data_IF_854794051681
#
_entry.id   IF_854794051681
#
_cell.length_a   1.000
_cell.length_b   1.000
_cell.length_c   1.000
_cell.angle_alpha   90.00
_cell.angle_beta   90.00
_cell.angle_gamma   90.00
#
_symmetry.space_group_name_H-M   'P 1'
#
loop_
_entity.id
_entity.type
_entity.pdbx_description
1 polymer ?
#
# COMPACT_ATOMS: atom_id res chain seq x y z
N UNK A 1 18.67 0.94 -5.85
CA UNK A 1 18.48 -0.28 -6.93
C UNK A 1 17.79 0.61 -8.24
N UNK A 2 18.35 -0.28 -8.97
CA UNK A 2 17.96 -0.14 -10.50
C UNK A 2 16.51 -0.48 -10.81
N UNK A 3 15.42 -0.44 -11.30
CA UNK A 3 14.14 -0.81 -11.65
C UNK A 3 14.04 -2.58 -12.43
N UNK A 4 15.17 -3.05 -12.70
CA UNK A 4 15.14 -4.40 -13.41
C UNK A 4 15.17 -5.22 -11.76
N UNK A 5 16.02 -4.73 -10.70
CA UNK A 5 16.69 -5.22 -9.86
C UNK A 5 15.61 -5.30 -8.73
N UNK A 6 15.12 -4.20 -8.47
CA UNK A 6 14.06 -4.09 -7.42
C UNK A 6 12.67 -5.03 -8.16
N UNK A 7 12.24 -4.91 -9.71
CA UNK A 7 11.53 -6.60 -9.40
C UNK A 7 12.04 -7.82 -9.41
N UNK A 8 13.23 -7.85 -9.95
CA UNK A 8 13.74 -9.11 -9.52
C UNK A 8 13.44 -9.95 -8.33
N UNK A 9 13.58 -8.57 -6.86
CA UNK A 9 13.64 -8.42 -5.83
C UNK A 9 11.80 -9.42 -5.05
N UNK A 10 11.19 -8.49 -6.20
CA UNK A 10 9.97 -8.60 -5.94
C UNK A 10 9.38 -10.03 -6.13
N UNK A 11 9.75 -10.11 -7.51
CA UNK A 11 9.39 -11.46 -8.17
C UNK A 11 9.94 -12.97 -6.79
N UNK A 12 11.06 -12.59 -6.48
CA UNK A 12 11.98 -13.48 -5.08
C UNK A 12 10.77 -13.88 -4.14
N UNK A 13 10.72 -12.57 -3.42
CA UNK A 13 9.30 -12.48 -2.69
C UNK A 13 7.77 -13.54 -2.90
N UNK A 14 7.77 -13.27 -4.23
CA UNK A 14 6.68 -13.99 -4.60
C UNK A 14 6.84 -15.24 -5.16
N UNK A 15 7.63 -15.65 -5.29
CA UNK A 15 8.20 -17.19 -5.32
C UNK A 15 8.35 -17.56 -3.56
N UNK A 16 8.50 -17.11 -2.96
CA UNK A 16 9.33 -17.43 -1.47
C UNK A 16 7.57 -17.31 -0.86
N UNK A 17 6.66 -16.63 -1.00
CA UNK A 17 5.79 -16.84 -0.88
C UNK A 17 4.57 -17.45 -0.77
N UNK A 18 4.71 -18.40 -2.18
CA UNK A 18 4.22 -19.35 -3.50
C UNK A 18 4.67 -20.69 -2.71
N UNK A 19 6.14 -20.91 -2.13
CA UNK A 19 6.42 -22.07 -1.72
C UNK A 19 5.71 -22.26 -0.59
N UNK A 20 5.86 -21.38 0.40
CA UNK A 20 5.25 -21.69 1.93
C UNK A 20 3.82 -21.88 1.80
N UNK A 21 2.93 -21.13 1.10
CA UNK A 21 1.78 -21.59 1.03
C UNK A 21 1.51 -23.32 0.20
N UNK A 22 2.14 -23.99 -0.74
CA UNK A 22 2.53 -25.18 -0.99
C UNK A 22 2.80 -25.83 -0.13
N UNK A 23 4.09 -25.58 1.35
CA UNK A 23 3.78 -26.19 2.36
C UNK A 23 2.81 -26.42 3.46
N UNK A 24 2.11 -25.63 3.55
CA UNK A 24 1.01 -25.16 3.86
C UNK A 24 -0.24 -26.10 3.89
N UNK A 25 -0.50 -26.62 2.30
CA UNK A 25 -1.50 -26.60 1.74
C UNK A 25 -0.94 -28.28 1.35
N UNK A 26 0.49 -28.87 1.28
CA UNK A 26 0.85 -30.22 2.38
C UNK A 26 0.99 -30.27 3.35
N UNK A 27 1.15 -29.67 4.08
CA UNK A 27 0.62 -30.25 5.56
C UNK A 27 -0.68 -30.19 6.04
N UNK A 28 -2.12 -29.31 5.68
CA UNK A 28 -3.19 -29.60 5.72
C UNK A 28 -3.61 -31.29 5.03
N UNK A 29 -3.17 -31.42 3.82
CA UNK A 29 -3.38 -32.58 2.98
C UNK A 29 -2.75 -33.59 3.84
N UNK A 30 -1.72 -33.64 4.82
CA UNK A 30 -1.26 -34.79 5.20
C UNK A 30 -1.97 -35.52 6.71
N UNK A 31 -2.79 -33.84 7.31
CA UNK A 31 -3.27 -34.12 8.92
C UNK A 31 -5.15 -33.73 8.65
N UNK A 32 -5.49 -33.48 7.67
CA UNK A 32 -7.13 -32.77 8.15
C UNK A 32 -7.34 -34.46 6.43
N UNK A 33 -6.70 -34.13 5.33
CA UNK A 33 -7.28 -35.05 4.36
C UNK A 33 -7.66 -33.81 3.01
N UNK A 34 -7.58 -32.61 3.67
CA UNK A 34 -8.18 -31.38 2.55
C UNK A 34 -6.68 -30.81 1.62
N UNK A 35 -7.00 -30.54 0.36
CA UNK A 35 -6.28 -29.69 -0.03
C UNK A 35 -6.61 -28.24 -0.40
N UNK A 36 -7.55 -27.23 0.34
CA UNK A 36 -7.80 -26.35 0.10
C UNK A 36 -6.85 -25.05 1.17
N UNK A 37 -6.25 -24.63 0.45
CA UNK A 37 -5.59 -23.28 0.85
C UNK A 37 -6.28 -22.39 1.89
N UNK A 38 -5.84 -22.33 3.47
CA UNK A 38 -6.81 -21.62 3.93
C UNK A 38 -6.39 -20.02 3.76
N UNK A 39 -7.55 -19.33 3.54
CA UNK A 39 -7.29 -17.59 2.80
C UNK A 39 -6.32 -16.80 4.32
N UNK A 40 -7.14 -16.80 5.27
CA UNK A 40 -6.21 -16.54 6.63
C UNK A 40 -5.69 -17.16 7.46
N UNK A 41 -5.41 -17.13 8.74
CA UNK A 41 -4.63 -17.51 9.79
C UNK A 41 -5.81 -18.36 10.44
N UNK A 42 -7.51 -16.87 10.49
CA UNK A 42 -8.32 -17.43 11.34
C UNK A 42 -8.90 -18.40 10.67
N UNK A 43 -8.85 -18.81 9.87
CA UNK A 43 -9.71 -19.96 8.71
C UNK A 43 -9.36 -21.07 9.16
N UNK A 44 -7.83 -21.06 8.66
CA UNK A 44 -6.98 -22.13 9.20
C UNK A 44 -7.06 -22.83 10.22
N UNK A 45 -7.07 -22.01 11.65
CA UNK A 45 -7.13 -22.21 12.87
C UNK A 45 -8.68 -23.23 13.11
N UNK A 46 -9.47 -21.90 12.67
CA UNK A 46 -10.78 -22.61 12.61
C UNK A 46 -11.12 -24.27 12.46
N UNK A 47 -10.51 -24.32 10.99
CA UNK A 47 -10.27 -25.52 10.40
C UNK A 47 -10.03 -26.67 11.38
N UNK A 48 -8.65 -26.65 11.64
CA UNK A 48 -8.14 -27.32 12.70
C UNK A 48 -8.78 -27.29 14.25
N UNK A 49 -9.54 -26.52 14.28
CA UNK A 49 -10.06 -26.65 15.91
C UNK A 49 -11.52 -27.39 15.55
N UNK A 50 -11.91 -27.10 14.40
CA UNK A 50 -13.75 -28.07 14.30
C UNK A 50 -12.81 -29.84 13.91
N UNK A 51 -11.84 -30.05 13.29
CA UNK A 51 -10.69 -31.43 13.26
C UNK A 51 -10.61 -32.22 14.03
N UNK A 52 -9.75 -31.36 14.74
CA UNK A 52 -9.63 -31.59 16.15
C UNK A 52 -11.26 -32.57 17.53
N UNK A 53 -12.23 -31.04 17.12
CA UNK A 53 -13.27 -31.68 17.64
C UNK A 53 -13.88 -32.98 17.29
N UNK A 54 -13.61 -33.26 16.13
CA UNK A 54 -14.63 -34.54 15.28
C UNK A 54 -13.79 -35.56 15.69
N UNK A 55 -12.50 -35.64 15.69
CA UNK A 55 -11.59 -36.49 16.15
C UNK A 55 -11.40 -37.32 18.14
N UNK A 56 -11.88 -36.18 18.34
CA UNK A 56 -12.07 -36.38 20.03
C UNK A 56 -13.28 -36.74 20.53
N UNK A 57 -14.40 -36.91 19.25
CA UNK A 57 -15.59 -37.24 20.03
C UNK A 57 -15.66 -38.46 19.23
N UNK A 58 -15.17 -39.11 17.73
CA UNK A 58 -15.04 -40.52 17.98
C UNK A 58 -14.94 -41.40 18.77
N UNK A 59 -15.69 -42.21 18.97
CA UNK A 59 -16.09 -43.44 19.79
C UNK A 59 -14.94 -44.97 19.38
N UNK A 60 -14.82 -44.60 17.74
CA UNK A 60 -14.42 -45.72 17.52
C UNK A 60 -12.63 -45.61 17.67
N UNK A 61 -12.20 -43.94 18.23
CA UNK A 61 -10.66 -44.69 18.62
C UNK A 61 -10.40 -44.96 19.99
N UNK A 62 -8.97 -45.67 19.65
CA UNK A 62 -8.41 -46.15 20.85
C UNK A 62 -7.66 -44.46 21.60
N UNK A 63 -7.32 -44.31 22.71
CA UNK A 63 -7.21 -43.23 23.21
C UNK A 63 -5.98 -42.64 23.03
N UNK A 64 -4.69 -43.93 22.54
CA UNK A 64 -3.27 -44.11 22.21
C UNK A 64 -3.76 -43.46 20.24
N UNK A 65 -4.65 -43.78 19.87
CA UNK A 65 -4.97 -43.10 18.50
C UNK A 65 -5.40 -41.71 18.60
N UNK A 66 -5.99 -41.48 19.17
CA UNK A 66 -6.66 -40.09 19.83
C UNK A 66 -5.06 -39.04 20.15
N UNK A 67 -4.39 -39.57 21.30
CA UNK A 67 -3.41 -38.53 21.46
C UNK A 67 -2.19 -38.50 20.06
N UNK A 68 -2.08 -39.52 19.48
CA UNK A 68 -1.10 -39.51 18.09
C UNK A 68 -1.95 -38.27 17.49
N UNK A 69 -2.76 -38.68 16.97
CA UNK A 69 -3.93 -37.84 16.24
C UNK A 69 -3.58 -36.36 16.77
N UNK A 70 -4.03 -35.98 18.25
CA UNK A 70 -3.72 -34.79 18.79
C UNK A 70 -2.65 -34.05 18.51
N UNK A 71 -1.57 -35.13 18.93
CA UNK A 71 -0.38 -34.48 18.56
C UNK A 71 0.02 -34.03 16.85
N UNK A 72 -0.17 -34.14 16.09
CA UNK A 72 -0.31 -33.87 14.53
C UNK A 72 -1.18 -32.76 14.31
N UNK A 73 -1.91 -32.83 15.09
CA UNK A 73 -2.96 -31.61 14.76
C UNK A 73 -2.27 -30.30 15.68
N UNK A 74 -1.70 -30.55 17.22
CA UNK A 74 -1.00 -29.80 17.92
C UNK A 74 0.79 -28.78 16.74
N UNK A 75 0.88 -29.92 16.60
CA UNK A 75 2.23 -29.90 15.17
C UNK A 75 1.73 -29.06 14.43
N UNK A 76 0.75 -29.44 13.68
CA UNK A 76 0.30 -28.68 12.68
C UNK A 76 -0.28 -27.03 12.86
N UNK A 77 -1.26 -26.94 14.16
CA UNK A 77 -1.40 -25.59 14.58
C UNK A 77 -0.31 -24.50 14.92
N UNK A 78 1.07 -24.66 15.25
CA UNK A 78 2.05 -24.31 15.72
C UNK A 78 2.68 -24.18 14.58
N UNK A 79 2.60 -24.78 12.72
CA UNK A 79 3.10 -24.86 12.25
C UNK A 79 2.63 -24.10 10.88
N UNK A 80 1.27 -24.21 10.96
CA UNK A 80 0.45 -22.71 10.53
C UNK A 80 0.55 -21.32 10.89
N UNK A 81 0.59 -21.28 12.33
CA UNK A 81 1.01 -20.08 12.90
C UNK A 81 2.73 -19.46 12.94
N UNK A 82 3.83 -20.05 12.47
CA UNK A 82 4.86 -19.92 11.68
C UNK A 82 4.96 -19.70 10.29
N UNK A 83 4.27 -20.56 9.78
CA UNK A 83 4.18 -20.20 8.06
C UNK A 83 3.39 -19.04 7.60
N UNK A 84 2.36 -18.67 8.33
CA UNK A 84 1.71 -17.47 8.36
C UNK A 84 2.74 -15.96 8.36
N UNK A 85 3.17 -16.38 9.75
CA UNK A 85 4.10 -15.44 10.02
C UNK A 85 5.53 -14.83 9.06
N UNK A 86 5.46 -15.80 8.34
CA UNK A 86 6.60 -15.81 7.31
C UNK A 86 6.09 -15.35 6.12
N UNK A 87 4.94 -15.55 5.03
CA UNK A 87 4.21 -14.77 4.70
C UNK A 87 4.00 -13.48 5.14
N UNK A 88 3.72 -13.12 6.10
CA UNK A 88 3.36 -11.60 6.21
C UNK A 88 4.60 -11.02 6.54
N UNK A 89 6.04 -11.58 6.94
CA UNK A 89 6.77 -11.05 6.73
C UNK A 89 7.73 -10.89 5.35
N UNK A 90 7.16 -11.74 4.50
CA UNK A 90 7.72 -11.56 2.77
C UNK A 90 6.51 -10.99 2.07
N UNK A 91 5.70 -10.53 2.76
CA UNK A 91 4.40 -9.70 2.00
C UNK A 91 5.09 -8.22 2.63
N UNK A 92 5.29 -8.10 3.64
CA UNK A 92 6.19 -6.31 4.33
C UNK A 92 7.32 -6.57 3.10
N UNK A 93 8.56 -6.69 2.81
CA UNK A 93 9.66 -7.01 2.27
C UNK A 93 9.34 -6.39 1.18
N UNK A 94 8.44 -7.18 0.49
CA UNK A 94 8.00 -7.50 -1.11
C UNK A 94 6.85 -5.56 -0.85
N UNK A 95 6.09 -5.48 -0.72
CA UNK A 95 5.47 -4.59 -0.33
C UNK A 95 6.68 -3.31 -0.18
N UNK A 96 7.56 -3.40 0.32
CA UNK A 96 8.28 -2.07 0.61
C UNK A 96 9.34 -1.75 -0.64
N UNK A 97 9.58 -2.95 -1.50
CA UNK A 97 10.03 -2.60 -2.77
C UNK A 97 8.93 -2.39 -3.78
N UNK A 98 7.71 -3.01 -3.99
CA UNK A 98 7.03 -1.85 -4.51
C UNK A 98 6.43 -0.04 -4.61
N UNK A 99 7.13 0.21 -2.84
CA UNK A 99 6.84 1.48 -2.70
C UNK A 99 8.13 1.60 -3.31
N UNK A 100 9.30 1.64 -3.41
CA UNK A 100 10.16 2.09 -3.65
C UNK A 100 10.17 2.86 -5.14
N UNK A 101 9.59 1.86 -5.87
CA UNK A 101 8.95 1.75 -7.16
C UNK A 101 8.62 2.65 -7.87
N UNK A 102 7.06 2.86 -7.14
CA UNK A 102 6.40 3.87 -7.09
C UNK A 102 6.67 5.21 -6.75
N UNK A 103 7.40 5.34 -5.68
CA UNK A 103 8.08 6.47 -5.31
C UNK A 103 9.11 7.66 -6.32
N UNK A 104 9.45 6.47 -7.15
CA UNK A 104 10.71 6.72 -8.48
C UNK A 104 9.97 7.73 -9.22
N UNK A 105 8.69 7.13 -9.37
CA UNK A 105 7.94 7.86 -10.39
C UNK A 105 6.65 8.78 -9.86
N UNK A 106 6.32 8.86 -8.62
CA UNK A 106 5.69 9.65 -8.15
C UNK A 106 6.21 10.94 -7.92
N UNK A 107 7.65 10.99 -7.88
CA UNK A 107 8.62 12.45 -7.16
C UNK A 107 8.59 12.80 -8.33
N UNK A 108 8.97 12.78 -9.75
CA UNK A 108 9.08 13.17 -11.34
C UNK A 108 7.73 13.96 -11.55
N UNK A 109 6.67 12.93 -11.32
CA UNK A 109 5.15 13.45 -11.64
C UNK A 109 4.51 14.36 -10.81
N UNK A 110 5.77 14.87 -9.40
CA UNK A 110 5.14 15.70 -8.43
C UNK A 110 5.58 16.92 -9.26
N UNK A 111 6.61 17.06 -10.06
CA UNK A 111 7.37 18.11 -10.49
C UNK A 111 6.59 18.54 -11.17
N UNK A 112 5.88 18.21 -12.09
CA UNK A 112 5.16 18.84 -13.22
C UNK A 112 3.67 19.08 -12.46
N UNK A 113 3.16 19.00 -11.65
CA UNK A 113 2.27 19.55 -10.60
C UNK A 113 2.67 20.73 -9.71
N UNK A 114 3.84 20.65 -9.37
CA UNK A 114 4.28 21.85 -8.66
C UNK A 114 4.38 23.20 -9.96
N UNK A 115 4.63 22.59 -11.07
CA UNK A 115 4.83 23.72 -12.30
C UNK A 115 3.16 24.25 -12.46
N UNK A 116 2.48 23.59 -12.52
CA UNK A 116 1.00 24.19 -12.88
C UNK A 116 0.43 24.62 -11.90
N UNK A 117 1.26 24.21 -10.49
CA UNK A 117 0.73 25.23 -9.26
C UNK A 117 1.48 26.70 -8.97
N UNK A 118 2.62 26.60 -10.02
CA UNK A 118 3.41 27.62 -9.75
C UNK A 118 3.03 29.25 -10.63
N UNK A 119 2.29 28.52 -11.71
CA UNK A 119 1.76 29.44 -12.26
C UNK A 119 0.83 30.72 -12.18
N UNK A 120 -0.48 29.73 -11.37
CA UNK A 120 -1.10 30.61 -10.61
C UNK A 120 -0.77 31.50 -9.38
N UNK A 121 -0.03 30.82 -8.46
CA UNK A 121 0.48 31.28 -7.71
C UNK A 121 1.55 32.44 -7.95
N UNK A 122 2.43 32.94 -8.81
CA UNK A 122 2.78 33.41 -9.07
C UNK A 122 2.18 35.14 -9.46
N UNK A 123 1.29 34.70 -10.41
CA UNK A 123 0.35 35.85 -10.57
C UNK A 123 -0.61 36.71 -9.67
N UNK A 124 -0.90 35.50 -8.52
CA UNK A 124 -1.44 35.77 -7.28
C UNK A 124 -0.53 36.74 -6.60
N UNK A 125 0.53 36.24 -6.46
CA UNK A 125 1.70 36.80 -5.40
C UNK A 125 2.40 37.94 -6.09
N UNK A 126 2.12 38.69 -7.18
CA UNK A 126 2.80 39.59 -7.48
C UNK A 126 1.93 40.97 -7.00
N UNK A 127 0.75 40.87 -6.92
CA UNK A 127 0.00 41.49 -5.35
C UNK A 127 0.83 41.74 -4.54
N UNK A 128 1.57 40.97 -3.55
CA UNK A 128 2.31 40.65 -2.67
C UNK A 128 3.24 40.66 -2.08
N UNK A 129 4.63 41.02 -3.07
CA UNK A 129 5.61 41.28 -3.14
C UNK A 129 6.91 39.20 -3.00
N UNK A 130 7.86 40.30 -3.76
CA UNK A 130 8.59 38.71 -3.89
C UNK A 130 8.85 37.31 -3.25
N UNK A 131 8.87 37.93 -1.72
CA UNK A 131 9.13 37.35 -0.34
C UNK A 131 7.72 36.24 -0.01
N UNK A 132 6.57 36.80 -0.90
CA UNK A 132 5.46 35.58 -0.32
C UNK A 132 4.93 34.38 -0.94
N UNK A 133 5.95 34.48 -2.12
CA UNK A 133 6.04 33.49 -3.88
C UNK A 133 6.75 32.49 -2.61
N UNK A 134 8.06 32.52 -2.13
CA UNK A 134 8.89 31.80 -1.64
C UNK A 134 8.46 30.88 -0.69
N UNK A 135 7.54 32.12 0.52
CA UNK A 135 6.96 31.33 1.85
C UNK A 135 6.13 30.49 1.38
N UNK A 136 4.92 30.66 0.34
CA UNK A 136 3.98 29.59 -0.25
C UNK A 136 4.38 28.73 -1.05
N UNK A 137 5.18 28.93 -1.43
CA UNK A 137 5.85 27.49 -2.36
C UNK A 137 6.58 26.56 -1.37
N UNK A 138 7.28 27.09 -0.36
CA UNK A 138 8.02 26.33 0.51
C UNK A 138 7.04 25.68 1.55
N UNK A 139 6.04 26.45 1.35
CA UNK A 139 4.69 25.75 2.48
C UNK A 139 4.12 24.43 1.84
N UNK A 140 4.18 24.45 0.16
CA UNK A 140 3.36 23.58 -0.65
C UNK A 140 4.32 22.55 -0.50
N UNK A 141 5.86 22.90 -0.73
CA UNK A 141 6.57 21.56 -0.58
C UNK A 141 6.67 20.75 0.25
N UNK A 142 6.92 21.73 1.48
CA UNK A 142 6.72 20.72 3.09
C UNK A 142 4.97 20.06 2.99
N UNK A 143 4.18 20.70 2.99
CA UNK A 143 2.98 19.67 2.96
C UNK A 143 2.79 18.33 2.16
N UNK A 144 3.40 18.89 1.09
CA UNK A 144 4.01 17.76 0.09
C UNK A 144 4.91 16.60 0.93
N UNK A 145 5.65 17.19 1.22
CA UNK A 145 6.58 16.14 1.80
C UNK A 145 6.32 14.99 3.07
N UNK A 146 5.56 16.10 4.00
CA UNK A 146 4.48 15.43 4.49
C UNK A 146 3.90 14.12 4.54
N UNK A 147 2.96 14.68 3.28
CA UNK A 147 2.16 13.81 2.89
C UNK A 147 2.81 12.27 2.39
N UNK A 148 4.13 12.63 1.28
CA UNK A 148 5.01 11.35 1.01
C UNK A 148 5.27 10.61 1.86
N UNK A 149 5.90 11.62 3.06
CA UNK A 149 6.51 10.24 4.54
C UNK A 149 5.35 9.61 4.98
N UNK A 150 4.05 10.35 5.02
CA UNK A 150 2.73 9.83 5.30
C UNK A 150 2.52 8.40 5.05
N UNK A 151 2.33 8.32 3.73
CA UNK A 151 1.92 7.39 2.50
C UNK A 151 2.73 6.59 2.46
N UNK A 152 4.36 6.90 2.78
CA UNK A 152 5.14 6.19 2.95
C UNK A 152 5.07 5.12 3.86
N UNK A 153 4.88 5.41 5.30
CA UNK A 153 4.40 4.87 6.56
C UNK A 153 3.53 3.52 6.79
N UNK A 154 2.30 4.47 6.06
CA UNK A 154 1.09 3.62 5.76
C UNK A 154 0.99 2.81 4.90
N UNK A 155 1.80 2.55 3.85
CA UNK A 155 2.22 1.58 3.15
C UNK A 155 3.18 0.23 3.79
N UNK A 156 3.79 0.97 4.45
CA UNK A 156 5.17 0.26 5.36
C UNK A 156 4.75 -0.54 6.23
N UNK A 157 3.00 -0.48 6.98
CA UNK A 157 2.32 -0.87 7.60
C UNK A 157 1.49 -2.01 6.55
N UNK A 158 1.38 -2.51 6.16
CA UNK A 158 0.56 -3.38 4.70
C UNK A 158 -0.84 -2.76 4.87
N UNK A 159 -1.06 -1.61 5.19
CA UNK A 159 -2.47 -1.43 5.70
C UNK A 159 -3.31 -0.59 3.96
N UNK A 160 -2.50 -0.60 3.21
CA UNK A 160 -2.69 0.20 1.91
C UNK A 160 -1.96 -0.37 1.14
N UNK A 161 -2.25 -0.39 -0.19
CA UNK A 161 -1.23 -0.90 -1.42
C UNK A 161 -0.43 0.50 -1.67
N UNK A 162 0.38 0.30 -1.68
CA UNK A 162 1.90 0.90 -2.28
C UNK A 162 1.52 1.72 -3.30
N UNK A 163 0.63 1.60 -4.49
CA UNK A 163 0.25 2.57 -5.78
C UNK A 163 -0.64 3.27 -5.18
N UNK A 164 -1.65 3.45 -4.13
CA UNK A 164 -2.73 3.96 -3.35
C UNK A 164 -1.78 5.08 -3.06
N UNK A 165 -0.77 4.53 -1.77
CA UNK A 165 -0.62 5.61 -0.76
C UNK A 165 0.89 6.66 -1.46
N UNK A 166 1.27 6.06 -2.48
CA UNK A 166 2.68 6.76 -3.45
C UNK A 166 1.81 8.21 -4.12
N UNK A 167 0.74 7.46 -4.69
CA UNK A 167 0.11 8.50 -5.66
C UNK A 167 -0.85 9.24 -5.23
N UNK A 168 -1.68 9.11 -3.89
CA UNK A 168 -2.72 9.84 -3.29
C UNK A 168 -1.81 11.37 -2.78
N UNK A 169 -0.80 11.77 -2.46
CA UNK A 169 -0.31 13.22 -2.36
C UNK A 169 -0.16 13.73 -3.94
N UNK A 170 0.22 12.93 -4.95
CA UNK A 170 -0.25 13.56 -6.38
C UNK A 170 -1.41 14.04 -6.65
N UNK A 171 -2.35 13.22 -6.45
CA UNK A 171 -4.10 13.38 -6.83
C UNK A 171 -4.00 14.54 -5.90
N UNK A 172 -3.68 14.57 -5.14
CA UNK A 172 -4.91 15.89 -3.85
C UNK A 172 -3.98 16.86 -4.68
N UNK A 173 -2.75 17.58 -4.25
CA UNK A 173 -2.02 18.13 -5.48
C UNK A 173 -2.32 18.56 -6.45
N UNK A 174 -2.42 17.53 -7.56
CA UNK A 174 -3.17 17.73 -9.00
C UNK A 174 -4.74 18.57 -9.30
N UNK A 175 -5.50 18.06 -8.12
CA UNK A 175 -6.60 18.56 -8.21
C UNK A 175 -6.50 19.91 -7.33
N UNK A 176 -5.86 20.50 -6.77
CA UNK A 176 -5.63 21.71 -6.38
C UNK A 176 -5.04 22.31 -7.18
N UNK A 177 -4.26 22.35 -7.78
CA UNK A 177 -3.19 22.67 -9.03
C UNK A 177 -4.71 23.14 -10.22
N UNK A 178 -5.23 22.59 -10.45
CA UNK A 178 -6.52 22.61 -11.36
C UNK A 178 -7.86 23.76 -11.09
N UNK A 179 -7.32 23.38 -9.69
CA UNK A 179 -8.82 24.36 -8.96
C UNK A 179 -8.02 25.74 -9.34
N UNK A 180 -6.91 25.94 -8.47
CA UNK A 180 -6.26 27.19 -8.44
C UNK A 180 -5.82 28.04 -9.63
N UNK A 181 -5.73 27.10 -10.90
CA UNK A 181 -5.63 27.41 -12.61
C UNK A 181 -7.25 28.21 -12.77
N UNK A 182 -7.78 26.90 -12.49
CA UNK A 182 -9.24 27.44 -12.98
C UNK A 182 -9.73 29.01 -12.55
N UNK A 183 -9.85 29.28 -10.91
CA UNK A 183 -10.12 30.89 -10.56
C UNK A 183 -9.11 31.43 -11.36
N UNK A 184 -7.74 31.59 -11.44
CA UNK A 184 -6.72 32.27 -11.91
C UNK A 184 -7.51 33.00 -13.14
N UNK A 185 -7.46 31.80 -13.94
CA UNK A 185 -7.60 31.83 -15.37
C UNK A 185 -9.41 33.06 -15.57
N UNK A 186 -10.24 32.55 -14.31
CA UNK A 186 -11.89 33.41 -14.45
C UNK A 186 -11.58 34.83 -13.63
N UNK A 187 -10.35 35.07 -13.38
CA UNK A 187 -10.13 36.41 -12.22
C UNK A 187 -9.44 36.97 -13.74
N UNK A 188 -8.39 36.11 -14.09
CA UNK A 188 -7.93 36.96 -15.42
C UNK A 188 -8.53 37.41 -16.46
N UNK A 189 -9.35 36.67 -17.06
CA UNK A 189 -10.70 37.04 -17.94
C UNK A 189 -11.40 38.04 -17.42
N UNK A 190 -11.93 38.43 -16.26
CA UNK A 190 -12.84 39.27 -15.85
C UNK A 190 -12.13 40.77 -16.41
N UNK A 191 -10.89 40.62 -15.72
CA UNK A 191 -10.12 42.19 -15.88
C UNK A 191 -9.65 42.62 -16.94
N UNK A 192 -9.62 41.75 -18.03
CA UNK A 192 -8.77 41.58 -19.80
C UNK A 192 -10.14 42.83 -19.95
N UNK A 193 -11.20 42.05 -20.14
CA UNK A 193 -12.66 42.51 -20.38
C UNK A 193 -13.00 43.93 -20.18
N UNK A 194 -12.55 44.10 -18.44
CA UNK A 194 -12.78 45.48 -17.71
C UNK A 194 -11.85 46.53 -18.78
N UNK A 195 -10.56 45.96 -19.10
CA UNK A 195 -9.20 47.04 -19.67
C UNK A 195 -9.97 47.10 -20.86
N UNK A 196 -10.49 46.24 -22.18
CA UNK A 196 -10.57 46.69 -23.09
C UNK A 196 -11.78 47.67 -23.63
N UNK A 197 -12.80 47.62 -22.32
CA UNK A 197 -13.73 48.36 -22.37
C UNK A 197 -13.56 49.67 -22.03
N UNK A 198 -12.11 50.15 -21.43
CA UNK A 198 -11.83 51.73 -20.73
C UNK A 198 -11.19 52.33 -22.02
N UNK A 199 -10.98 51.65 -23.19
CA UNK A 199 -9.91 52.09 -24.36
C UNK A 199 -10.71 52.99 -25.25
N UNK A 200 -12.31 52.72 -26.04
CA UNK A 200 -13.22 53.37 -26.26
C UNK A 200 -13.78 53.83 -25.92
#
# INVERSE_FOLDING_TARGET
>A
MTIPMIKSKVSNYEKRIEVVKFRIMGSFFRVIGDSILPHSIENAMETVKVHKKIITKNKNLTKNQIHKKERQIRNLERQIKNEFGLINSYQKGRNKYQVEIHKKFSIPFACIIFVLIGGPIGVMAKKGGFSNSIILSFGFFLIYYLMLIGGEELADRNKFPAMICMWSPNLIFLIFALYLNFITIHELSSKSLMFFKKTH
#
